data_IF_371365577778
#
_entry.id   IF_371365577778
#
_cell.length_a   1.000
_cell.length_b   1.000
_cell.length_c   1.000
_cell.angle_alpha   90.00
_cell.angle_beta   90.00
_cell.angle_gamma   90.00
#
_symmetry.space_group_name_H-M   'P 1'
#
loop_
_entity.id
_entity.type
_entity.pdbx_description
1 polymer ?
#
# COMPACT_ATOMS: atom_id res chain seq x y z
N UNK A 1 -5.83 -17.74 -14.36
CA UNK A 1 -5.23 -16.12 -15.03
C UNK A 1 -6.15 -15.62 -16.01
N UNK A 2 -5.87 -16.11 -17.47
CA UNK A 2 -6.56 -15.43 -18.50
C UNK A 2 -8.34 -15.24 -18.08
N UNK A 3 -9.00 -15.87 -17.99
CA UNK A 3 -10.06 -14.94 -17.10
C UNK A 3 -10.26 -13.90 -16.13
N UNK A 4 -9.21 -13.67 -15.38
CA UNK A 4 -9.11 -13.16 -14.15
C UNK A 4 -8.99 -11.78 -15.34
N UNK A 5 -8.18 -11.81 -16.55
CA UNK A 5 -7.57 -10.62 -17.31
C UNK A 5 -8.74 -10.22 -18.32
N UNK A 6 -9.47 -11.12 -18.47
CA UNK A 6 -10.82 -10.66 -19.55
C UNK A 6 -12.11 -9.46 -18.83
N UNK A 7 -11.49 -9.89 -17.47
CA UNK A 7 -12.66 -8.83 -16.39
C UNK A 7 -12.05 -6.93 -16.53
N UNK A 8 -11.31 -7.41 -16.95
CA UNK A 8 -10.54 -5.57 -17.77
C UNK A 8 -10.33 -4.68 -16.20
N UNK A 9 -10.47 -5.61 -15.28
CA UNK A 9 -10.04 -4.68 -13.86
C UNK A 9 -8.59 -3.71 -13.95
N UNK A 10 -9.44 -2.40 -13.73
CA UNK A 10 -7.80 -1.05 -14.11
C UNK A 10 -8.01 -0.62 -12.76
N UNK A 11 -7.23 -0.69 -11.82
CA UNK A 11 -7.45 0.05 -10.69
C UNK A 11 -6.01 -0.28 -9.69
N UNK A 12 -5.09 0.93 -9.13
CA UNK A 12 -4.38 0.83 -8.13
C UNK A 12 -4.84 1.00 -6.63
N UNK A 13 -6.26 0.41 -6.28
CA UNK A 13 -6.89 0.40 -5.10
C UNK A 13 -7.10 -1.13 -5.15
N UNK A 14 -6.82 -1.82 -6.05
CA UNK A 14 -7.10 -3.47 -5.82
C UNK A 14 -5.97 -4.02 -6.02
N UNK A 15 -5.59 -5.34 -5.35
CA UNK A 15 -4.62 -6.09 -5.73
C UNK A 15 -5.10 -7.80 -5.60
N UNK A 16 -4.46 -8.80 -6.63
CA UNK A 16 -5.55 -10.09 -6.65
C UNK A 16 -4.49 -11.05 -6.17
N UNK A 17 -4.40 -11.83 -5.43
CA UNK A 17 -3.76 -12.90 -4.91
C UNK A 17 -4.38 -14.66 -5.25
N UNK A 18 -3.29 -15.36 -5.23
CA UNK A 18 -3.18 -16.60 -6.03
C UNK A 18 -2.21 -17.53 -5.37
N UNK A 19 -2.52 -18.91 -4.93
CA UNK A 19 -3.92 -19.27 -4.56
C UNK A 19 -4.56 -19.34 -3.16
N UNK A 20 -5.36 -20.45 -2.97
CA UNK A 20 -6.31 -19.95 -1.72
C UNK A 20 -5.60 -20.95 -1.12
N UNK A 21 -5.56 -20.90 0.63
CA UNK A 21 -4.97 -21.03 1.81
C UNK A 21 -4.83 -22.48 2.56
N UNK A 22 -4.66 -23.22 3.27
CA UNK A 22 -4.96 -23.85 4.60
C UNK A 22 -4.30 -23.65 5.99
N UNK A 23 -5.17 -23.03 6.52
CA UNK A 23 -4.73 -22.12 7.69
C UNK A 23 -5.33 -22.77 8.72
N UNK A 24 -3.95 -23.06 9.67
CA UNK A 24 -4.49 -23.49 10.88
C UNK A 24 -5.41 -22.50 11.58
N UNK A 25 -6.45 -23.19 12.54
CA UNK A 25 -7.12 -22.29 13.62
C UNK A 25 -6.29 -21.96 14.90
N UNK A 26 -6.06 -21.49 15.39
CA UNK A 26 -5.19 -21.28 17.03
C UNK A 26 -5.77 -21.62 17.82
N UNK A 27 -7.44 -21.82 18.05
CA UNK A 27 -7.94 -22.40 19.24
C UNK A 27 -8.27 -23.55 19.23
N UNK A 28 -8.90 -24.45 17.73
CA UNK A 28 -8.92 -25.47 17.77
C UNK A 28 -8.12 -26.64 17.20
N UNK A 29 -7.18 -25.56 16.44
CA UNK A 29 -6.08 -26.55 15.36
C UNK A 29 -6.21 -27.28 14.34
N UNK A 30 -7.59 -26.80 14.03
CA UNK A 30 -8.60 -27.44 12.53
C UNK A 30 -7.70 -26.40 11.80
N UNK A 31 -7.30 -27.12 10.50
CA UNK A 31 -7.13 -26.66 9.24
C UNK A 31 -8.05 -26.40 8.30
N UNK A 32 -8.87 -25.07 7.81
CA UNK A 32 -9.25 -25.03 7.13
C UNK A 32 -9.28 -23.89 5.60
N UNK A 33 -9.30 -24.16 4.29
CA UNK A 33 -9.17 -24.00 3.27
C UNK A 33 -9.61 -22.32 3.30
N UNK A 34 -8.93 -20.79 3.10
CA UNK A 34 -9.35 -19.60 3.21
C UNK A 34 -8.96 -19.06 1.62
N UNK A 35 -9.59 -17.98 1.52
CA UNK A 35 -9.18 -17.18 0.35
C UNK A 35 -7.91 -16.64 0.45
N UNK A 36 -7.23 -16.45 -0.47
CA UNK A 36 -5.62 -15.98 -0.62
C UNK A 36 -5.45 -14.61 -0.15
N UNK A 37 -6.66 -13.74 -0.20
CA UNK A 37 -7.04 -12.12 0.32
C UNK A 37 -7.04 -12.29 1.64
N UNK A 38 -7.15 -13.54 2.25
CA UNK A 38 -7.66 -13.02 3.71
C UNK A 38 -6.17 -13.48 4.39
N UNK A 39 -5.71 -14.77 3.78
CA UNK A 39 -4.03 -15.30 4.12
C UNK A 39 -3.22 -14.10 4.35
N UNK A 40 -3.38 -12.94 3.01
CA UNK A 40 -2.40 -11.77 2.83
C UNK A 40 -2.32 -10.96 4.20
N UNK A 41 -3.63 -10.99 4.63
CA UNK A 41 -4.01 -9.71 5.64
C UNK A 41 -3.15 -10.11 7.09
N UNK A 42 -2.84 -11.22 7.34
CA UNK A 42 -1.54 -11.57 7.91
C UNK A 42 -0.71 -10.75 7.41
N UNK A 43 0.27 -11.12 6.40
CA UNK A 43 1.15 -11.00 5.90
C UNK A 43 1.42 -9.39 6.56
N UNK A 44 0.14 -8.73 5.84
CA UNK A 44 0.35 -7.69 5.60
C UNK A 44 0.13 -6.55 7.55
N UNK A 45 -0.38 -7.58 8.50
CA UNK A 45 -0.52 -7.16 9.83
C UNK A 45 1.03 -7.60 10.20
N UNK A 46 2.13 -8.39 9.81
CA UNK A 46 3.28 -8.65 9.98
C UNK A 46 3.97 -7.57 9.57
N UNK A 47 4.15 -7.09 8.14
CA UNK A 47 4.69 -6.41 7.69
C UNK A 47 4.51 -4.87 8.35
N UNK A 48 3.53 -4.14 8.93
CA UNK A 48 2.78 -2.95 10.09
C UNK A 48 3.37 -3.22 10.96
N UNK A 49 3.78 -4.46 11.86
CA UNK A 49 4.06 -4.48 13.37
C UNK A 49 5.90 -4.55 13.22
N UNK A 50 6.37 -5.43 12.62
CA UNK A 50 7.91 -5.51 12.32
C UNK A 50 8.24 -4.15 11.14
N UNK A 51 7.65 -3.35 10.80
CA UNK A 51 7.79 -2.26 9.84
C UNK A 51 6.95 -1.17 9.82
N UNK A 52 6.96 -0.52 8.33
CA UNK A 52 6.10 0.80 8.08
C UNK A 52 5.17 0.07 6.70
N UNK A 53 4.31 0.89 6.81
CA UNK A 53 3.04 0.74 5.58
C UNK A 53 3.58 0.62 3.95
N UNK A 54 4.42 1.37 3.70
CA UNK A 54 5.19 1.42 2.60
C UNK A 54 6.72 0.61 2.66
N UNK A 55 6.50 -0.16 3.25
CA UNK A 55 8.02 -1.63 3.31
C UNK A 55 6.43 -2.33 2.58
N UNK A 56 7.74 -3.32 1.43
CA UNK A 56 6.92 -4.19 0.68
C UNK A 56 6.43 -5.17 1.65
N UNK A 57 5.45 -5.95 1.92
CA UNK A 57 4.48 -7.14 2.29
C UNK A 57 4.33 -8.52 1.47
N UNK A 58 5.89 -8.53 1.18
CA UNK A 58 6.55 -9.84 0.30
C UNK A 58 7.88 -10.10 0.47
N UNK A 59 8.23 -11.26 0.21
CA UNK A 59 9.11 -12.00 0.36
C UNK A 59 9.57 -12.41 1.95
N UNK A 60 10.94 -13.28 2.27
CA UNK A 60 10.80 -13.98 3.15
C UNK A 60 10.38 -13.21 4.63
N UNK A 61 11.04 -11.78 4.64
CA UNK A 61 10.87 -11.32 5.43
C UNK A 61 9.74 -10.83 6.03
N UNK A 62 8.79 -10.17 5.64
CA UNK A 62 7.39 -9.31 5.01
C UNK A 62 6.71 -10.11 4.96
N UNK A 63 6.75 -10.84 4.20
CA UNK A 63 5.66 -11.71 3.39
C UNK A 63 5.18 -13.26 4.15
N UNK A 64 6.23 -13.40 4.64
CA UNK A 64 6.00 -14.76 5.35
C UNK A 64 4.67 -15.00 6.10
N UNK A 65 3.35 -15.80 5.73
CA UNK A 65 2.53 -16.33 6.35
C UNK A 65 2.85 -17.44 7.43
N UNK A 66 2.65 -17.69 8.75
CA UNK A 66 3.13 -18.21 10.32
C UNK A 66 2.40 -19.22 10.13
N UNK A 67 0.68 -19.38 9.91
CA UNK A 67 -0.05 -19.76 10.32
C UNK A 67 -0.39 -20.80 9.13
N UNK A 68 0.04 -20.31 7.82
CA UNK A 68 -0.16 -21.29 6.44
C UNK A 68 0.33 -22.31 6.84
N UNK A 69 -0.72 -23.33 6.35
CA UNK A 69 -0.19 -24.82 6.52
C UNK A 69 0.57 -25.44 5.27
N UNK A 70 -0.34 -24.89 4.25
CA UNK A 70 0.11 -25.08 2.73
C UNK A 70 -0.69 -24.44 2.04
N UNK A 71 -0.36 -24.10 0.69
CA UNK A 71 -1.39 -23.66 -0.70
C UNK A 71 -2.16 -24.54 -0.87
N UNK A 72 -3.63 -24.21 -1.25
CA UNK A 72 -4.12 -25.34 -2.08
C UNK A 72 -4.25 -26.05 -3.54
N UNK A 73 -3.18 -25.20 -4.02
CA UNK A 73 -2.28 -25.16 -5.01
C UNK A 73 -0.53 -25.22 -5.21
N UNK A 74 0.37 -26.03 -5.97
CA UNK A 74 1.50 -25.82 -5.73
C UNK A 74 2.09 -25.22 -7.00
N UNK A 75 2.81 -23.75 -7.23
CA UNK A 75 2.68 -23.45 -8.20
C UNK A 75 4.28 -23.79 -8.45
N UNK A 76 4.58 -24.27 -9.85
CA UNK A 76 5.90 -24.29 -10.05
C UNK A 76 6.52 -22.74 -10.99
N UNK A 77 7.55 -22.62 -11.44
CA UNK A 77 7.93 -21.48 -12.18
C UNK A 77 7.59 -20.69 -13.11
N UNK A 78 6.75 -21.10 -14.06
CA UNK A 78 5.89 -20.85 -14.92
C UNK A 78 4.39 -20.27 -14.70
N UNK A 79 4.38 -21.20 -13.55
CA UNK A 79 3.16 -20.65 -13.16
C UNK A 79 3.33 -19.44 -12.16
N UNK A 80 4.19 -19.25 -11.71
CA UNK A 80 4.22 -17.86 -11.10
C UNK A 80 4.96 -16.82 -11.87
N UNK A 81 5.12 -17.04 -13.56
CA UNK A 81 5.55 -15.94 -14.65
C UNK A 81 4.20 -15.56 -14.78
N UNK A 82 3.63 -16.53 -15.46
CA UNK A 82 1.97 -16.39 -15.78
C UNK A 82 1.17 -15.62 -14.93
N UNK A 83 1.01 -15.92 -13.58
CA UNK A 83 0.67 -14.80 -12.47
C UNK A 83 1.15 -13.61 -12.86
N UNK A 84 2.53 -13.05 -12.46
CA UNK A 84 2.98 -11.60 -12.47
C UNK A 84 2.81 -11.01 -13.44
N UNK A 85 2.59 -11.76 -15.05
CA UNK A 85 2.01 -11.28 -16.18
C UNK A 85 0.57 -10.96 -15.56
N UNK A 86 -0.32 -11.91 -15.38
CA UNK A 86 -1.64 -11.67 -15.24
C UNK A 86 -1.95 -10.72 -13.90
N UNK A 87 -0.65 -9.98 -13.43
CA UNK A 87 -0.77 -8.79 -12.50
C UNK A 87 -1.92 -9.76 -11.32
N UNK A 88 -1.54 -10.91 -10.88
CA UNK A 88 -1.99 -11.56 -9.49
C UNK A 88 -0.45 -11.82 -9.10
N UNK A 89 -0.57 -11.72 -7.96
CA UNK A 89 0.63 -11.75 -6.71
C UNK A 89 0.67 -13.45 -6.30
N UNK A 90 1.52 -14.30 -6.92
CA UNK A 90 1.48 -15.15 -6.03
C UNK A 90 2.07 -15.84 -4.54
N UNK A 91 1.33 -16.74 -3.96
CA UNK A 91 1.67 -17.06 -2.78
C UNK A 91 2.29 -18.61 -2.94
N UNK A 92 3.47 -18.67 -2.41
CA UNK A 92 4.36 -19.84 -3.07
C UNK A 92 5.10 -19.87 -2.02
N UNK A 93 5.45 -21.23 -1.60
CA UNK A 93 6.38 -22.07 -0.85
C UNK A 93 7.98 -22.46 -1.92
N UNK A 94 8.86 -21.90 -1.22
CA UNK A 94 10.23 -22.44 -1.95
C UNK A 94 10.70 -23.12 -1.12
N UNK A 95 11.96 -24.07 -1.92
CA UNK A 95 12.82 -25.16 -1.30
C UNK A 95 13.98 -24.55 -0.11
N UNK A 96 13.55 -24.48 1.27
CA UNK A 96 14.68 -24.04 2.45
C UNK A 96 13.83 -22.46 3.19
N UNK A 97 12.68 -22.51 2.36
CA UNK A 97 12.13 -21.12 3.60
C UNK A 97 11.04 -21.97 4.33
N UNK A 98 10.62 -21.13 5.31
CA UNK A 98 9.67 -21.56 6.36
C UNK A 98 8.16 -21.02 5.82
N UNK A 99 7.35 -22.05 4.93
CA UNK A 99 6.24 -21.92 5.17
C UNK A 99 5.86 -21.15 3.46
N UNK A 100 4.56 -20.58 3.15
CA UNK A 100 4.42 -19.88 2.17
C UNK A 100 4.15 -18.96 2.73
N UNK A 101 4.92 -17.65 1.21
CA UNK A 101 5.59 -16.46 1.14
C UNK A 101 4.49 -15.84 0.32
N UNK A 102 4.32 -14.43 0.01
CA UNK A 102 3.59 -13.47 -0.67
C UNK A 102 4.83 -12.79 -1.02
N UNK A 103 4.85 -13.53 -2.62
CA UNK A 103 6.27 -13.54 -3.68
C UNK A 103 5.28 -12.55 -4.97
N UNK A 104 4.29 -11.26 -4.84
CA UNK A 104 4.29 -10.07 -5.03
C UNK A 104 3.36 -9.13 -4.78
N UNK A 105 3.82 -7.92 -5.53
CA UNK A 105 3.26 -6.71 -4.69
C UNK A 105 2.40 -5.87 -5.75
N UNK A 106 2.14 -6.52 -6.73
CA UNK A 106 1.48 -5.58 -8.38
C UNK A 106 0.01 -5.63 -7.44
N UNK A 107 -0.83 -4.04 -7.92
CA UNK A 107 -1.96 -3.98 -7.96
C UNK A 107 -2.53 -3.99 -9.63
N UNK A 108 -3.95 -3.99 -9.68
CA UNK A 108 -4.70 -4.23 -10.54
C UNK A 108 -4.68 -2.96 -11.81
N UNK A 109 -3.45 -1.82 -11.41
CA UNK A 109 -3.21 -0.72 -12.33
C UNK A 109 -2.29 -1.18 -13.59
N UNK A 110 -3.30 -1.06 -14.87
CA UNK A 110 -2.79 -1.62 -16.20
C UNK A 110 -1.46 -0.40 -16.54
N UNK A 111 -1.25 0.88 -15.88
CA UNK A 111 -0.25 1.63 -16.54
C UNK A 111 0.76 1.47 -15.97
N UNK A 112 1.85 1.43 -16.14
CA UNK A 112 3.28 1.97 -16.12
C UNK A 112 3.16 3.19 -15.23
N UNK A 113 3.25 2.66 -13.63
CA UNK A 113 2.94 4.17 -12.92
C UNK A 113 3.71 3.41 -11.34
N UNK A 114 4.18 4.46 -10.27
CA UNK A 114 4.35 3.89 -9.42
C UNK A 114 3.44 3.65 -8.57
N UNK A 115 2.26 3.35 -9.01
CA UNK A 115 1.27 2.95 -8.15
C UNK A 115 1.00 1.55 -8.56
N UNK A 116 2.03 0.74 -9.47
CA UNK A 116 1.64 -0.57 -9.89
C UNK A 116 1.72 -1.55 -8.65
N UNK A 117 2.47 -0.54 -7.51
CA UNK A 117 2.92 -1.43 -6.25
C UNK A 117 2.16 -1.23 -5.38
N UNK A 118 1.75 -2.39 -4.64
CA UNK A 118 1.17 -2.44 -3.82
C UNK A 118 1.43 -1.29 -2.23
N UNK A 119 2.90 -1.19 -2.17
CA UNK A 119 3.69 -0.94 -0.93
C UNK A 119 3.40 1.15 -1.19
N UNK A 120 3.52 1.21 -2.30
CA UNK A 120 3.61 2.89 -3.14
C UNK A 120 1.92 3.12 -2.50
N UNK A 121 0.87 2.09 -2.91
CA UNK A 121 -0.16 2.70 -3.01
C UNK A 121 -0.61 3.00 -1.03
N UNK A 122 -0.29 1.98 -0.49
CA UNK A 122 -0.21 1.63 0.96
C UNK A 122 0.54 3.24 1.61
N UNK A 123 1.48 3.50 1.04
CA UNK A 123 2.02 4.70 1.22
C UNK A 123 1.00 6.36 0.99
N UNK A 124 0.75 5.96 -0.09
CA UNK A 124 -0.17 7.38 -0.19
C UNK A 124 -1.22 6.87 0.47
N UNK A 125 -2.18 6.36 1.18
CA UNK A 125 -3.25 5.93 2.43
C UNK A 125 -2.83 6.28 3.28
N UNK A 126 -1.82 5.88 4.00
CA UNK A 126 -0.89 6.52 5.46
C UNK A 126 -0.66 7.89 5.15
N UNK A 127 0.21 8.47 4.32
CA UNK A 127 0.24 10.08 4.31
C UNK A 127 -0.93 10.52 4.04
N UNK A 128 -2.15 10.46 3.63
CA UNK A 128 -3.21 11.20 3.63
C UNK A 128 -3.92 10.63 4.56
N UNK A 129 -3.98 9.80 5.41
CA UNK A 129 -4.64 10.02 6.71
C UNK A 129 -4.08 10.70 7.83
N UNK A 130 -2.70 10.64 7.82
CA UNK A 130 -2.06 11.76 8.57
C UNK A 130 -2.19 12.67 8.01
N UNK A 131 -2.12 13.72 6.36
CA UNK A 131 -2.05 15.00 6.33
C UNK A 131 -3.98 15.25 6.44
N UNK A 132 -4.58 14.03 6.48
CA UNK A 132 -6.58 14.59 6.51
C UNK A 132 -6.87 14.75 8.19
N UNK A 133 -5.88 14.20 9.07
CA UNK A 133 -5.89 14.64 10.35
C UNK A 133 -5.00 15.85 10.86
N UNK A 134 -3.93 16.52 10.09
CA UNK A 134 -3.78 17.53 10.49
C UNK A 134 -4.49 18.46 9.59
N UNK A 135 -4.86 18.59 8.49
CA UNK A 135 -6.09 19.54 8.13
C UNK A 135 -7.22 19.85 8.69
N UNK A 136 -7.86 18.99 9.29
CA UNK A 136 -9.09 18.84 10.61
C UNK A 136 -8.70 19.75 11.63
N UNK A 137 -7.28 20.19 12.08
CA UNK A 137 -6.61 20.63 12.99
C UNK A 137 -7.42 22.56 12.97
N UNK A 138 -6.76 22.72 11.30
CA UNK A 138 -6.77 23.90 10.71
C UNK A 138 -8.02 24.57 9.80
N UNK A 139 -9.46 23.41 10.59
CA UNK A 139 -10.75 23.41 9.60
C UNK A 139 -11.15 25.04 11.07
N UNK A 140 -11.53 25.79 10.73
CA UNK A 140 -12.39 27.00 10.97
C UNK A 140 -11.18 28.06 11.90
N UNK A 141 -9.98 27.78 11.70
CA UNK A 141 -8.84 28.67 11.90
C UNK A 141 -9.26 30.45 10.86
N UNK A 142 -9.17 31.30 11.87
CA UNK A 142 -8.89 32.48 11.17
C UNK A 142 -7.61 32.84 10.69
N UNK A 143 -7.81 34.15 9.71
CA UNK A 143 -6.67 34.49 8.88
C UNK A 143 -5.84 33.20 8.11
N UNK A 144 -5.88 33.64 6.57
CA UNK A 144 -5.46 32.93 5.43
C UNK A 144 -4.18 32.58 5.58
N UNK A 145 -3.15 33.47 5.54
CA UNK A 145 -1.90 33.36 5.61
C UNK A 145 -1.69 32.42 6.38
N UNK A 146 -1.74 32.90 7.98
CA UNK A 146 -1.36 32.07 9.04
C UNK A 146 -1.84 30.64 8.84
N UNK A 147 -3.05 30.34 8.79
CA UNK A 147 -3.46 28.95 8.66
C UNK A 147 -3.00 28.37 7.25
N UNK A 148 -2.51 28.99 6.46
CA UNK A 148 -1.64 28.01 4.82
C UNK A 148 -0.32 27.81 5.96
N UNK A 149 0.39 28.66 6.19
CA UNK A 149 1.57 28.26 6.86
C UNK A 149 1.79 27.45 8.13
N UNK A 150 0.61 27.60 9.05
CA UNK A 150 0.55 26.54 10.08
C UNK A 150 0.19 25.59 9.20
N UNK A 151 -0.33 24.70 8.32
CA UNK A 151 -0.85 23.78 7.89
C UNK A 151 0.75 23.06 7.20
N UNK A 152 1.42 23.90 6.84
CA UNK A 152 2.57 23.74 6.17
C UNK A 152 3.78 23.25 7.19
N UNK A 153 3.88 23.79 8.16
CA UNK A 153 4.59 23.52 9.47
C UNK A 153 3.96 21.91 10.21
N UNK A 154 2.89 22.03 10.69
CA UNK A 154 2.07 20.63 10.72
C UNK A 154 2.49 19.56 9.61
N UNK A 155 2.04 19.63 8.47
CA UNK A 155 2.45 18.47 7.56
C UNK A 155 4.56 17.92 7.19
N UNK A 156 5.32 19.06 7.33
CA UNK A 156 6.44 18.68 6.72
C UNK A 156 7.08 17.95 7.67
N UNK A 157 6.62 17.84 9.29
CA UNK A 157 7.66 16.90 9.98
C UNK A 157 6.97 15.58 9.56
N UNK A 158 5.31 15.58 9.27
CA UNK A 158 5.48 14.01 8.89
C UNK A 158 5.67 13.50 7.97
N UNK A 159 6.12 14.78 7.03
CA UNK A 159 6.85 14.18 5.39
C UNK A 159 7.90 13.92 5.53
N UNK A 160 8.96 14.61 6.41
CA UNK A 160 10.26 14.69 7.07
C UNK A 160 10.81 12.53 7.26
N UNK A 161 9.45 12.49 8.39
CA UNK A 161 9.62 10.95 8.69
C UNK A 161 9.34 10.33 8.14
N UNK A 162 8.47 10.24 7.45
CA UNK A 162 8.49 9.36 6.17
C UNK A 162 9.51 9.58 5.27
N UNK A 163 10.45 10.31 5.03
CA UNK A 163 11.50 10.58 4.22
C UNK A 163 12.32 9.93 5.06
N UNK A 164 12.65 10.13 6.29
CA UNK A 164 13.67 9.55 7.12
C UNK A 164 13.22 8.10 7.13
N UNK A 165 12.14 7.66 7.27
CA UNK A 165 11.89 6.06 7.12
C UNK A 165 12.12 5.10 5.45
N UNK A 166 12.55 6.16 4.86
CA UNK A 166 12.53 5.58 3.49
C UNK A 166 11.19 5.13 3.08
N UNK A 167 10.48 6.14 3.24
CA UNK A 167 8.67 6.14 2.26
C UNK A 167 9.08 6.88 0.85
N UNK A 168 9.67 8.10 1.46
CA UNK A 168 10.10 8.70 -0.11
C UNK A 168 11.13 8.98 -0.16
N UNK A 169 11.87 9.86 -1.23
CA UNK A 169 12.86 9.80 -1.64
C UNK A 169 12.62 11.82 -1.46
N UNK A 170 12.07 12.24 -1.84
CA UNK A 170 11.71 13.82 -2.18
C UNK A 170 10.36 13.68 -2.20
N UNK A 171 9.74 15.26 -1.11
CA UNK A 171 8.58 15.57 -1.27
C UNK A 171 8.80 16.81 -1.62
N UNK A 172 7.44 17.56 -1.52
CA UNK A 172 7.19 18.81 -1.88
C UNK A 172 6.03 19.39 -1.33
N UNK A 173 5.58 20.06 -0.45
CA UNK A 173 4.39 20.59 -0.11
C UNK A 173 3.75 22.07 -0.78
N UNK A 174 3.25 22.41 -1.53
CA UNK A 174 2.92 23.67 -2.82
C UNK A 174 1.62 23.86 -1.91
N UNK A 175 1.43 25.38 -1.58
CA UNK A 175 0.24 25.52 -0.53
C UNK A 175 0.75 27.02 -0.65
N UNK A 176 0.12 27.88 -1.89
CA UNK A 176 0.38 29.25 -1.94
C UNK A 176 -1.20 29.67 -2.79
N UNK A 177 -0.69 31.26 -3.21
CA UNK A 177 -1.90 31.72 -4.03
C UNK A 177 -2.20 30.97 -5.43
N UNK A 178 -1.62 30.21 -5.81
CA UNK A 178 -1.13 29.57 -7.06
C UNK A 178 -1.72 28.37 -7.09
N UNK A 179 -2.39 27.77 -5.86
CA UNK A 179 -2.89 26.78 -5.47
C UNK A 179 -4.33 26.82 -5.14
N UNK A 180 -4.28 27.87 -4.26
CA UNK A 180 -5.62 28.89 -3.73
C UNK A 180 -5.96 30.34 -4.11
N UNK A 181 -6.76 29.98 -5.47
CA UNK A 181 -7.48 31.11 -6.09
C UNK A 181 -8.06 32.08 -5.06
N UNK A 182 -8.91 33.04 -5.60
CA UNK A 182 -9.30 33.98 -5.17
C UNK A 182 -10.97 33.47 -5.17
N UNK A 183 -11.19 32.58 -6.15
CA UNK A 183 -12.44 31.61 -6.07
C UNK A 183 -13.02 30.92 -5.04
N UNK A 184 -11.53 30.50 -5.04
CA UNK A 184 -11.54 28.99 -3.81
C UNK A 184 -11.75 29.91 -2.28
N UNK A 185 -11.33 30.63 -2.70
CA UNK A 185 -11.50 31.46 -0.83
C UNK A 185 -12.78 32.15 -0.52
N UNK A 186 -13.27 32.70 -1.78
CA UNK A 186 -14.85 33.03 -2.23
C UNK A 186 -15.67 31.90 -1.35
N UNK A 187 -15.67 31.00 -1.75
CA UNK A 187 -15.68 29.50 -1.56
C UNK A 187 -15.59 29.06 0.18
N UNK A 188 -14.57 29.51 0.80
CA UNK A 188 -14.37 29.06 1.85
C UNK A 188 -13.30 27.41 1.63
N UNK A 189 -12.59 27.60 0.56
CA UNK A 189 -11.42 26.74 0.19
C UNK A 189 -10.07 26.55 0.32
N UNK A 190 -9.70 25.85 1.02
CA UNK A 190 -7.92 26.22 0.56
C UNK A 190 -7.69 24.98 -0.08
N UNK A 191 -7.04 24.79 -1.17
CA UNK A 191 -6.37 23.79 -1.75
C UNK A 191 -4.53 24.23 -1.93
N UNK A 192 -4.14 22.69 -1.55
CA UNK A 192 -2.61 22.63 -1.57
C UNK A 192 -2.46 21.67 -2.24
N UNK A 193 -1.20 21.30 -2.34
CA UNK A 193 -0.20 19.96 -3.45
C UNK A 193 0.73 19.41 -2.62
N UNK A 194 0.32 18.57 -2.26
CA UNK A 194 1.71 17.57 -1.76
C UNK A 194 2.02 16.40 -3.20
N UNK A 195 3.36 16.91 -3.22
CA UNK A 195 3.95 16.08 -4.83
C UNK A 195 4.82 14.86 -3.54
N UNK A 196 5.08 13.88 -3.98
CA UNK A 196 5.80 12.56 -3.39
C UNK A 196 6.79 11.70 -4.55
N UNK A 197 7.85 11.45 -4.37
CA UNK A 197 9.04 10.55 -5.17
C UNK A 197 8.46 9.77 -4.44
N UNK A 198 8.15 8.66 -4.25
CA UNK A 198 8.44 7.45 -3.73
C UNK A 198 9.31 6.45 -3.87
N UNK A 199 10.29 5.73 -2.72
CA UNK A 199 10.88 4.91 -3.28
C UNK A 199 10.79 3.80 -3.56
N UNK A 200 11.58 3.16 -4.68
CA UNK A 200 11.37 2.19 -5.22
C UNK A 200 11.74 0.92 -4.64
N UNK A 201 11.20 -0.35 -4.03
CA UNK A 201 11.99 -1.41 -3.87
C UNK A 201 12.77 -1.92 -4.97
N UNK A 202 14.17 -2.39 -4.43
CA UNK A 202 14.62 -3.20 -5.51
C UNK A 202 14.20 -4.94 -5.46
#
# INVERSE_FOLDING_TARGET
ANQFVERGINTSFGAAYFPDQNLQDAKSGTVRAVPASVAVLGAFALNDKVGYPWNAPAGFTRGAMKRVVNSTVELNRDNLDALQEARINPLASFAGSQGVTVWGQKTLLGSESALERVNVRRLLIDVRRKVRKVANRVVFEQGRTETLQRFEQLVNPILKDVQGKKGVERFLVKIDTETTTQADINNRTIRGKIYLAPTKPL
#
